data_IF_428308680048
#
_entry.id   IF_428308680048
#
_cell.length_a   1.000
_cell.length_b   1.000
_cell.length_c   1.000
_cell.angle_alpha   90.00
_cell.angle_beta   90.00
_cell.angle_gamma   90.00
#
_symmetry.space_group_name_H-M   'P 1'
#
loop_
_entity.id
_entity.type
_entity.pdbx_description
1 polymer ?
#
# COMPACT_ATOMS: atom_id res chain seq x y z
N UNK A 1 0.12 23.79 51.57
CA UNK A 1 -0.76 23.14 51.12
C UNK A 1 -1.53 22.88 49.31
N UNK A 2 -2.03 24.17 49.66
CA UNK A 2 -2.92 24.58 48.28
C UNK A 2 -2.11 24.35 47.12
N UNK A 3 -1.39 24.74 46.81
CA UNK A 3 -0.56 25.03 45.44
C UNK A 3 -0.14 23.68 45.14
N UNK A 4 0.48 22.75 45.86
CA UNK A 4 0.38 21.19 44.80
C UNK A 4 -0.84 20.47 44.82
N UNK A 5 -2.06 20.75 45.45
CA UNK A 5 -3.60 20.31 44.53
C UNK A 5 -3.40 20.87 43.33
N UNK A 6 -3.45 22.03 43.37
CA UNK A 6 -3.48 22.56 41.98
C UNK A 6 -2.70 22.32 40.86
N UNK A 7 -1.79 21.96 41.30
CA UNK A 7 -0.65 21.41 40.19
C UNK A 7 -0.78 19.84 40.19
N UNK A 8 -1.50 19.09 40.79
CA UNK A 8 -1.09 17.71 40.69
C UNK A 8 -3.49 17.58 39.30
N UNK A 9 -4.47 18.46 40.12
CA UNK A 9 -5.26 18.31 38.95
C UNK A 9 -4.93 18.86 37.85
N UNK A 10 -3.70 20.09 37.74
CA UNK A 10 -3.66 19.98 36.28
C UNK A 10 -2.67 19.06 35.52
N UNK A 11 -1.90 18.55 36.06
CA UNK A 11 -1.25 17.58 35.28
C UNK A 11 -2.31 16.17 34.85
N UNK A 12 -3.59 15.99 35.81
CA UNK A 12 -4.29 14.99 35.87
C UNK A 12 -5.13 15.36 34.95
N UNK A 13 -5.67 16.85 34.37
CA UNK A 13 -6.36 17.02 33.04
C UNK A 13 -5.87 17.14 32.13
N UNK A 14 -3.85 17.60 32.13
CA UNK A 14 -3.64 16.89 30.96
C UNK A 14 -3.16 15.85 30.52
N UNK A 15 -3.10 15.29 31.07
CA UNK A 15 -2.98 13.55 30.73
C UNK A 15 -4.50 13.13 30.10
N UNK A 16 -5.24 13.36 30.55
CA UNK A 16 -6.47 12.79 30.56
C UNK A 16 -6.89 13.51 28.69
N UNK A 17 -6.77 14.52 28.65
CA UNK A 17 -6.89 15.20 27.32
C UNK A 17 -5.99 14.45 26.74
N UNK A 18 -4.84 14.65 26.57
CA UNK A 18 -3.66 13.74 25.78
C UNK A 18 -4.45 12.30 25.72
N UNK A 19 -4.76 11.64 26.50
CA UNK A 19 -4.97 10.06 25.77
C UNK A 19 -6.19 10.34 24.86
N UNK A 20 -7.13 11.28 25.68
CA UNK A 20 -8.57 11.32 24.87
C UNK A 20 -8.14 11.51 23.03
N UNK A 21 -7.27 12.55 23.21
CA UNK A 21 -6.47 12.83 21.47
C UNK A 21 -5.85 11.70 21.08
N UNK A 22 -5.11 11.05 22.08
CA UNK A 22 -4.48 9.84 21.70
C UNK A 22 -5.64 8.67 20.74
N UNK A 23 -6.36 8.26 21.66
CA UNK A 23 -7.39 7.83 21.23
C UNK A 23 -8.34 7.80 19.84
N UNK A 24 -8.21 9.44 19.54
CA UNK A 24 -8.80 9.42 18.39
C UNK A 24 -8.80 9.49 17.58
N UNK A 25 -7.23 9.85 17.53
CA UNK A 25 -6.36 9.24 16.03
C UNK A 25 -5.85 8.22 15.58
N UNK A 26 -5.96 7.51 16.80
CA UNK A 26 -5.75 5.98 16.43
C UNK A 26 -6.71 5.43 15.89
N UNK A 27 -8.12 5.53 16.15
CA UNK A 27 -9.71 5.41 15.52
C UNK A 27 -9.18 6.21 13.94
N UNK A 28 -9.05 6.76 13.79
CA UNK A 28 -9.00 7.58 12.87
C UNK A 28 -7.91 6.91 11.62
N UNK A 29 -6.70 6.64 12.19
CA UNK A 29 -5.78 5.18 11.28
C UNK A 29 -6.05 4.07 11.47
N UNK A 30 -7.05 3.49 11.97
CA UNK A 30 -8.06 2.25 11.95
C UNK A 30 -8.58 2.43 10.68
N UNK A 31 -9.47 3.48 10.88
CA UNK A 31 -10.61 3.86 9.61
C UNK A 31 -9.93 3.77 7.91
N UNK A 32 -8.77 5.17 8.28
CA UNK A 32 -8.08 5.16 7.26
C UNK A 32 -7.53 3.87 6.03
N UNK A 33 -6.53 2.62 7.30
CA UNK A 33 -6.01 1.88 6.80
C UNK A 33 -7.20 1.01 6.55
N UNK A 34 -8.41 0.92 7.22
CA UNK A 34 -9.27 -0.08 6.56
C UNK A 34 -10.01 -0.07 5.44
N UNK A 35 -10.24 1.52 5.02
CA UNK A 35 -10.32 2.19 4.04
C UNK A 35 -9.27 1.79 3.01
N UNK A 36 -8.35 1.74 2.76
CA UNK A 36 -6.81 1.40 1.90
C UNK A 36 -7.29 0.07 1.17
N UNK A 37 -7.39 -0.88 2.55
CA UNK A 37 -7.31 -2.25 2.18
C UNK A 37 -8.68 -2.63 1.37
N UNK A 38 -9.91 -2.09 1.75
CA UNK A 38 -10.83 -2.26 1.28
C UNK A 38 -10.74 -1.97 -0.21
N UNK A 39 -10.30 -0.70 -0.74
CA UNK A 39 -10.16 0.11 -2.02
C UNK A 39 -9.26 -1.01 -2.52
N UNK A 40 -7.86 -1.21 -2.35
CA UNK A 40 -7.03 -2.33 -2.96
C UNK A 40 -7.82 -3.37 -3.29
N UNK A 41 -8.61 -4.18 -2.25
CA UNK A 41 -9.28 -5.06 -2.96
C UNK A 41 -10.15 -5.04 -4.03
N UNK A 42 -10.58 -3.98 -4.00
CA UNK A 42 -11.75 -3.81 -5.11
C UNK A 42 -10.73 -3.40 -6.61
N UNK A 43 -9.80 -2.82 -6.14
CA UNK A 43 -8.80 -2.29 -7.53
C UNK A 43 -8.14 -3.43 -7.82
N UNK A 44 -7.94 -4.58 -6.89
CA UNK A 44 -7.38 -5.93 -7.87
C UNK A 44 -8.39 -6.89 -8.66
N UNK A 45 -9.50 -6.32 -7.99
CA UNK A 45 -10.46 -7.64 -8.71
C UNK A 45 -10.63 -6.57 -10.03
N UNK A 46 -11.59 -5.45 -10.13
CA UNK A 46 -11.46 -4.80 -11.11
C UNK A 46 -10.39 -4.93 -11.66
N UNK A 47 -8.66 -4.63 -11.42
CA UNK A 47 -7.90 -4.30 -12.75
C UNK A 47 -7.09 -5.42 -13.08
N UNK A 48 -7.44 -6.68 -12.45
CA UNK A 48 -7.21 -7.91 -12.94
C UNK A 48 -8.19 -8.51 -14.19
N UNK A 49 -9.25 -8.20 -13.42
CA UNK A 49 -10.48 -8.63 -14.55
C UNK A 49 -10.26 -7.57 -15.84
N UNK A 50 -10.59 -6.28 -15.63
CA UNK A 50 -9.91 -5.71 -16.72
C UNK A 50 -9.10 -5.51 -17.36
N UNK A 51 -7.76 -6.51 -17.03
CA UNK A 51 -6.47 -6.56 -17.28
C UNK A 51 -6.33 -7.70 -18.83
N UNK A 52 -7.05 -8.54 -17.90
CA UNK A 52 -7.61 -10.16 -18.34
C UNK A 52 -8.28 -9.92 -19.65
N UNK A 53 -9.65 -9.18 -19.61
CA UNK A 53 -10.02 -8.68 -20.56
C UNK A 53 -9.59 -8.14 -22.03
N UNK A 54 -9.35 -6.83 -21.30
CA UNK A 54 -8.00 -6.11 -23.02
C UNK A 54 -6.93 -6.62 -23.19
N UNK A 55 -6.28 -7.91 -22.94
CA UNK A 55 -5.23 -8.52 -22.91
C UNK A 55 -3.50 -7.30 -22.27
N UNK A 56 -4.18 -6.77 -21.12
CA UNK A 56 -3.22 -5.65 -20.81
C UNK A 56 -2.31 -5.71 -19.86
N UNK A 57 -1.10 -6.08 -20.07
CA UNK A 57 0.19 -6.63 -19.07
C UNK A 57 0.13 -5.68 -17.79
N UNK A 58 0.35 -4.21 -18.11
CA UNK A 58 0.21 -3.40 -16.80
C UNK A 58 -1.02 -3.56 -16.35
N UNK A 59 -2.44 -3.37 -16.82
CA UNK A 59 -2.93 -3.63 -15.68
C UNK A 59 -3.06 -4.63 -14.81
N UNK A 60 -3.04 -5.83 -15.77
CA UNK A 60 -2.79 -6.84 -14.66
C UNK A 60 -1.83 -7.19 -13.43
N UNK A 61 -0.64 -6.10 -13.67
CA UNK A 61 0.07 -5.90 -13.26
C UNK A 61 -0.10 -5.52 -11.95
N UNK A 62 -0.72 -4.02 -12.22
CA UNK A 62 -1.46 -3.20 -11.12
C UNK A 62 -2.61 -3.92 -10.23
N UNK A 63 -3.03 -4.52 -10.69
CA UNK A 63 -4.34 -5.31 -9.84
C UNK A 63 -3.54 -6.53 -9.14
N UNK A 64 -1.70 -6.95 -9.44
CA UNK A 64 -1.77 -7.98 -8.76
C UNK A 64 -0.27 -7.29 -7.62
N UNK A 65 -0.28 -6.19 -7.63
CA UNK A 65 0.16 -5.56 -7.16
C UNK A 65 -0.82 -4.77 -5.67
N UNK A 66 -1.77 -4.61 -5.83
CA UNK A 66 -2.63 -4.36 -4.88
C UNK A 66 -3.37 -5.81 -4.08
N UNK A 67 -3.01 -6.54 -4.99
CA UNK A 67 -3.07 -8.22 -4.45
C UNK A 67 -2.28 -8.29 -3.45
N UNK A 68 -0.82 -8.18 -3.45
CA UNK A 68 0.28 -8.37 -2.99
C UNK A 68 -0.04 -7.50 -1.54
N UNK A 69 -0.30 -6.21 -1.85
CA UNK A 69 -0.81 -4.95 -0.57
C UNK A 69 -1.47 -5.67 0.22
N UNK A 70 -2.63 -6.19 0.11
CA UNK A 70 -3.52 -7.13 0.73
C UNK A 70 -2.78 -8.33 1.72
N UNK A 71 -2.38 -9.07 1.00
CA UNK A 71 -1.96 -9.91 1.40
C UNK A 71 -0.61 -9.79 2.33
N UNK A 72 0.19 -8.70 1.74
CA UNK A 72 1.24 -8.31 3.00
C UNK A 72 0.79 -7.92 4.17
N UNK A 73 -0.83 -6.67 4.35
CA UNK A 73 -1.01 -6.66 5.41
C UNK A 73 -1.69 -7.61 6.15
N UNK A 74 -2.47 -8.82 5.48
CA UNK A 74 -2.92 -10.07 6.29
C UNK A 74 -1.84 -10.32 6.74
N UNK A 75 -0.73 -10.93 6.24
CA UNK A 75 0.61 -11.57 6.62
C UNK A 75 0.89 -10.90 7.91
N UNK A 76 1.31 -9.65 8.10
CA UNK A 76 2.03 -8.70 9.40
C UNK A 76 0.60 -8.88 10.13
N UNK A 77 -0.57 -8.92 9.83
CA UNK A 77 -1.91 -9.25 10.77
C UNK A 77 -1.20 -10.83 11.80
N UNK A 78 -1.28 -11.62 10.65
CA UNK A 78 -1.03 -12.70 11.43
C UNK A 78 0.20 -13.25 12.04
N UNK A 79 1.31 -12.45 11.74
CA UNK A 79 2.86 -12.60 12.47
C UNK A 79 2.08 -12.27 14.02
N UNK A 80 1.56 -10.58 14.44
CA UNK A 80 0.58 -10.41 15.51
C UNK A 80 0.54 -11.32 16.31
N UNK A 81 -0.71 -12.56 15.61
CA UNK A 81 -1.22 -12.69 16.21
C UNK A 81 -0.25 -14.14 16.99
N UNK A 82 0.29 -14.13 16.86
CA UNK A 82 1.88 -14.96 17.17
C UNK A 82 2.07 -14.72 18.78
N UNK A 83 2.67 -15.52 19.35
CA UNK A 83 3.48 -15.69 20.94
C UNK A 83 4.55 -14.59 21.01
N UNK A 84 5.62 -14.95 19.86
CA UNK A 84 6.72 -14.17 19.42
C UNK A 84 6.54 -13.58 17.91
N UNK A 85 6.32 -12.78 17.79
CA UNK A 85 5.87 -12.08 17.02
C UNK A 85 7.41 -11.47 15.49
N UNK A 86 8.77 -11.09 16.91
CA UNK A 86 9.85 -11.09 16.09
C UNK A 86 10.50 -12.23 15.39
N UNK A 87 9.94 -13.45 15.93
CA UNK A 87 10.92 -14.61 15.37
C UNK A 87 10.06 -14.76 13.69
N UNK A 88 8.95 -14.46 13.67
CA UNK A 88 8.22 -14.62 12.37
C UNK A 88 8.43 -13.59 11.74
N UNK A 89 9.21 -12.35 11.64
CA UNK A 89 9.17 -11.25 11.22
C UNK A 89 9.97 -11.26 9.57
N UNK A 90 11.04 -12.08 10.15
CA UNK A 90 11.89 -12.36 8.95
C UNK A 90 11.22 -13.45 7.87
N UNK A 91 10.39 -14.52 7.96
CA UNK A 91 9.96 -15.20 7.64
C UNK A 91 8.45 -14.75 6.77
N UNK A 92 7.78 -13.41 7.72
CA UNK A 92 6.62 -12.99 6.69
C UNK A 92 7.12 -11.98 5.56
N UNK A 93 8.33 -11.34 5.49
CA UNK A 93 8.99 -10.66 5.03
C UNK A 93 9.66 -11.25 3.74
N UNK A 94 10.27 -12.50 4.21
CA UNK A 94 10.66 -13.06 2.91
C UNK A 94 9.69 -13.53 1.95
N UNK A 95 8.54 -13.88 2.43
CA UNK A 95 7.30 -14.66 1.58
C UNK A 95 6.97 -13.12 0.79
N UNK A 96 6.73 -12.14 1.53
CA UNK A 96 6.50 -10.81 0.50
C UNK A 96 7.23 -10.36 -0.62
N UNK A 97 9.04 -10.82 -0.12
CA UNK A 97 9.80 -10.38 -1.04
C UNK A 97 9.52 -11.11 -2.14
N UNK A 98 9.39 -12.45 -2.26
CA UNK A 98 9.17 -13.60 -3.55
C UNK A 98 8.08 -13.59 -4.38
N UNK A 99 7.05 -13.02 -3.34
CA UNK A 99 5.58 -12.57 -4.14
C UNK A 99 6.12 -10.95 -5.09
N UNK A 100 6.68 -9.92 -4.42
CA UNK A 100 6.98 -8.98 -5.56
C UNK A 100 8.14 -9.47 -6.86
N UNK A 101 9.26 -10.50 -6.49
CA UNK A 101 9.91 -10.81 -7.62
C UNK A 101 9.29 -11.62 -8.43
N UNK A 102 8.28 -12.87 -7.90
CA UNK A 102 7.13 -13.44 -8.99
C UNK A 102 6.23 -12.52 -9.83
N UNK A 103 5.68 -11.25 -9.34
CA UNK A 103 5.22 -10.37 -9.86
C UNK A 103 6.18 -9.70 -10.96
N UNK A 104 7.59 -9.01 -10.42
CA UNK A 104 8.15 -9.22 -11.22
C UNK A 104 8.95 -9.60 -12.69
N UNK A 105 8.46 -11.41 -12.24
CA UNK A 105 9.41 -11.73 -13.42
C UNK A 105 8.04 -12.01 -14.15
N UNK A 106 6.76 -12.11 -13.88
CA UNK A 106 5.32 -12.31 -14.46
C UNK A 106 5.40 -11.14 -15.64
N UNK A 107 5.47 -10.06 -15.10
CA UNK A 107 5.08 -8.58 -15.53
C UNK A 107 6.51 -8.25 -16.57
N UNK A 108 7.59 -8.51 -16.44
CA UNK A 108 8.19 -8.50 -17.43
C UNK A 108 8.46 -9.20 -18.56
N UNK A 109 8.01 -10.44 -17.97
CA UNK A 109 8.01 -11.84 -19.48
C UNK A 109 6.59 -11.15 -20.23
N UNK A 110 5.92 -11.06 -19.43
CA UNK A 110 4.44 -10.74 -20.14
C UNK A 110 4.84 -9.22 -21.01
N UNK A 111 5.50 -8.33 -20.68
CA UNK A 111 5.31 -6.76 -21.16
C UNK A 111 6.57 -6.96 -22.50
N UNK A 112 7.95 -8.27 -21.87
CA UNK A 112 8.46 -8.56 -23.05
C UNK A 112 8.02 -8.68 -24.23
N UNK A 113 7.48 -10.23 -23.94
CA UNK A 113 6.13 -10.98 -25.14
C UNK A 113 5.55 -10.23 -25.24
N UNK A 114 4.67 -9.16 -25.37
CA UNK A 114 3.80 -7.71 -26.05
C UNK A 114 4.49 -7.19 -26.88
N UNK A 115 5.84 -7.29 -26.59
CA UNK A 115 6.13 -6.10 -27.51
C UNK A 115 7.21 -6.82 -28.97
N UNK A 116 7.46 -8.18 -28.27
CA UNK A 116 8.13 -9.33 -29.58
C UNK A 116 6.90 -9.56 -30.23
N UNK A 117 5.85 -9.93 -29.72
CA UNK A 117 4.57 -10.37 -30.59
C UNK A 117 3.56 -9.49 -31.13
N UNK A 118 3.86 -8.21 -30.65
CA UNK A 118 3.20 -6.89 -31.17
C UNK A 118 1.50 -7.79 -30.91
N UNK A 119 1.80 -7.66 -29.41
CA UNK A 119 -0.12 -7.62 -28.88
C UNK A 119 -0.30 -6.89 -29.00
N UNK A 120 -1.64 -6.72 -29.51
CA UNK A 120 -2.52 -5.71 -29.41
C UNK A 120 -3.46 -5.55 -27.85
N UNK A 121 -3.47 -3.87 -27.29
CA UNK A 121 -3.75 -4.57 -26.49
C UNK A 121 -5.31 -3.52 -26.43
N UNK A 122 -6.72 -3.96 -26.11
CA UNK A 122 -7.70 -3.71 -26.48
C UNK A 122 -8.14 -2.55 -25.79
N UNK A 123 -9.13 -1.53 -26.12
CA UNK A 123 -9.38 -0.34 -25.23
C UNK A 123 -10.39 -1.04 -23.67
N UNK A 124 -9.38 -0.69 -22.29
CA UNK A 124 -10.50 -0.59 -21.51
C UNK A 124 -10.76 0.18 -20.73
N UNK A 125 -12.16 0.69 -20.96
CA UNK A 125 -12.44 1.60 -20.53
C UNK A 125 -12.45 1.94 -18.78
N UNK A 126 -13.09 0.31 -18.35
CA UNK A 126 -12.73 -0.01 -16.66
C UNK A 126 -11.29 -0.24 -16.31
N UNK A 127 -10.49 -0.40 -16.88
CA UNK A 127 -9.45 -0.03 -16.36
C UNK A 127 -9.01 1.05 -16.34
N UNK A 128 -9.24 2.35 -17.69
CA UNK A 128 -9.00 3.87 -17.36
C UNK A 128 -8.97 4.01 -16.18
N UNK A 129 -10.98 3.84 -15.96
CA UNK A 129 -11.54 4.28 -14.80
C UNK A 129 -11.20 3.85 -13.33
N UNK A 130 -10.14 2.84 -13.29
CA UNK A 130 -9.76 2.40 -12.24
C UNK A 130 -8.68 3.13 -11.29
N UNK A 131 -7.89 3.23 -13.28
CA UNK A 131 -6.24 3.63 -12.52
C UNK A 131 -6.94 4.81 -12.88
N UNK A 132 -7.21 5.92 -13.24
CA UNK A 132 -7.44 7.42 -12.47
C UNK A 132 -8.12 7.59 -11.54
N UNK A 133 -8.90 6.68 -10.43
CA UNK A 133 -9.31 6.93 -9.67
C UNK A 133 -8.52 6.73 -8.29
N UNK A 134 -7.78 5.40 -8.76
CA UNK A 134 -6.31 5.37 -7.97
C UNK A 134 -5.61 6.79 -8.08
N UNK A 135 -5.51 7.42 -8.76
CA UNK A 135 -4.44 8.53 -9.06
C UNK A 135 -5.59 9.60 -8.34
N UNK A 136 -6.23 9.86 -7.62
CA UNK A 136 -6.86 10.63 -7.23
C UNK A 136 -6.96 10.29 -5.77
N UNK A 137 -7.38 9.17 -5.57
CA UNK A 137 -7.86 8.33 -4.10
C UNK A 137 -6.42 8.66 -3.49
N UNK A 138 -5.17 7.59 -4.40
CA UNK A 138 -4.39 7.52 -3.20
C UNK A 138 -3.28 8.09 -2.76
N UNK A 139 -3.18 9.60 -3.41
CA UNK A 139 -2.60 10.58 -2.69
C UNK A 139 -3.23 11.32 -1.65
N UNK A 140 -4.54 11.08 -1.61
CA UNK A 140 -5.55 11.81 -0.39
C UNK A 140 -5.44 10.65 1.02
N UNK A 141 -5.33 9.43 0.59
CA UNK A 141 -5.08 8.35 1.66
C UNK A 141 -3.64 8.47 2.02
N UNK A 142 -2.70 8.48 1.39
CA UNK A 142 -1.58 8.52 1.60
C UNK A 142 -1.05 10.22 2.55
N UNK A 143 -2.03 11.25 2.30
CA UNK A 143 -1.48 11.99 3.15
C UNK A 143 -2.63 12.55 4.37
N UNK A 144 -3.59 11.44 4.32
CA UNK A 144 -4.34 11.38 5.74
C UNK A 144 -3.52 10.35 6.21
N UNK A 145 -2.67 9.25 6.36
CA UNK A 145 -2.07 8.87 6.99
C UNK A 145 -0.99 9.43 7.59
N UNK A 146 0.05 9.88 6.51
CA UNK A 146 1.01 11.13 6.83
C UNK A 146 1.05 11.67 8.06
N UNK A 147 -0.27 12.38 8.17
CA UNK A 147 -0.70 13.75 9.21
C UNK A 147 -1.35 12.85 9.86
N UNK A 148 -1.58 12.06 10.23
CA UNK A 148 -2.24 11.35 11.35
C UNK A 148 -1.14 10.45 12.20
N UNK A 149 -0.14 10.11 11.19
CA UNK A 149 1.07 9.61 11.44
C UNK A 149 1.75 10.37 12.20
N UNK A 150 2.06 11.49 11.91
CA UNK A 150 3.20 12.41 12.32
C UNK A 150 2.32 13.15 13.76
N UNK A 151 1.20 13.59 13.42
CA UNK A 151 0.39 13.63 14.85
C UNK A 151 0.55 12.61 15.59
N UNK A 152 0.93 11.55 15.75
CA UNK A 152 0.79 10.38 17.14
C UNK A 152 2.37 10.05 16.70
N UNK A 153 3.32 10.62 16.28
CA UNK A 153 4.63 10.46 16.33
C UNK A 153 5.20 8.38 16.21
N UNK A 154 4.07 8.00 14.66
CA UNK A 154 3.58 6.63 14.41
C UNK A 154 5.16 6.49 13.26
N UNK A 155 6.31 6.32 13.40
CA UNK A 155 7.42 5.83 11.97
C UNK A 155 6.45 4.98 11.24
N UNK A 156 6.04 4.45 11.81
CA UNK A 156 5.24 2.86 10.69
C UNK A 156 4.46 4.06 9.86
N UNK A 157 3.51 4.66 10.12
CA UNK A 157 2.77 4.99 9.84
C UNK A 157 2.83 6.16 8.79
N UNK A 158 4.01 6.94 9.05
CA UNK A 158 4.59 7.62 8.10
C UNK A 158 5.12 6.63 6.93
N UNK A 159 5.87 5.55 7.08
CA UNK A 159 6.54 4.21 6.34
C UNK A 159 5.33 3.67 5.07
N UNK A 160 4.23 3.87 5.71
CA UNK A 160 3.24 3.24 5.07
C UNK A 160 2.35 4.26 4.07
N UNK A 161 2.27 5.58 4.57
CA UNK A 161 1.84 6.61 3.24
C UNK A 161 2.55 6.67 2.23
N UNK A 162 4.48 6.54 2.95
CA UNK A 162 5.10 6.31 1.62
C UNK A 162 5.10 5.23 0.78
N UNK A 163 4.37 4.21 1.16
CA UNK A 163 3.96 2.91 0.18
C UNK A 163 2.35 3.05 -0.82
N UNK A 164 1.41 3.90 -0.25
CA UNK A 164 0.82 4.27 -0.58
C UNK A 164 0.83 5.58 -1.46
N UNK A 165 2.18 6.26 -1.49
CA UNK A 165 2.07 6.98 -2.52
C UNK A 165 2.79 6.46 -3.74
N UNK A 166 3.69 5.65 -3.52
CA UNK A 166 4.43 4.55 -5.00
C UNK A 166 3.11 3.85 -5.47
N UNK A 167 2.08 3.71 -5.00
CA UNK A 167 0.49 2.99 -5.40
C UNK A 167 0.02 3.74 -6.88
N UNK A 168 0.48 5.35 -6.22
CA UNK A 168 -0.33 6.78 -7.11
C UNK A 168 0.57 6.49 -8.39
N UNK A 169 2.09 6.42 -8.37
CA UNK A 169 2.79 6.79 -9.61
C UNK A 169 2.89 5.58 -10.24
N UNK A 170 2.41 4.24 -9.85
CA UNK A 170 2.14 2.61 -10.50
C UNK A 170 0.85 3.23 -11.11
N UNK A 171 -0.19 3.34 -10.66
CA UNK A 171 -1.96 3.97 -11.08
C UNK A 171 -1.49 5.06 -12.80
N UNK A 172 -0.09 6.33 -11.85
CA UNK A 172 -0.37 7.39 -13.11
C UNK A 172 0.49 6.54 -14.34
N UNK A 173 1.17 5.41 -13.95
CA UNK A 173 2.11 5.34 -15.34
C UNK A 173 1.41 4.13 -16.42
N UNK A 174 -0.12 3.25 -15.35
CA UNK A 174 -0.48 2.71 -15.95
C UNK A 174 -2.23 3.74 -17.09
N UNK A 175 -2.21 4.64 -15.88
CA UNK A 175 -3.38 5.46 -16.74
C UNK A 175 -2.47 5.97 -18.10
N UNK A 176 -1.49 6.29 -17.74
CA UNK A 176 -0.59 6.79 -19.23
C UNK A 176 -0.48 5.84 -20.04
N UNK A 177 -0.40 4.50 -20.05
CA UNK A 177 -0.05 3.50 -21.56
C UNK A 177 -1.19 3.45 -21.95
N UNK A 178 -2.27 3.24 -21.09
CA UNK A 178 -3.54 2.69 -21.55
C UNK A 178 -4.71 3.92 -22.32
N UNK A 179 -4.49 5.35 -21.88
CA UNK A 179 -4.69 6.18 -22.31
C UNK A 179 -3.99 6.57 -23.63
N UNK A 180 -2.55 6.20 -23.80
CA UNK A 180 -1.78 6.64 -24.93
C UNK A 180 -2.25 5.23 -26.22
N UNK A 181 -2.30 4.21 -25.56
CA UNK A 181 -2.68 3.07 -26.51
C UNK A 181 -4.31 3.78 -26.85
N UNK A 182 -5.21 4.04 -26.01
CA UNK A 182 -6.63 3.80 -26.50
C UNK A 182 -6.83 5.42 -27.54
N UNK A 183 -6.11 6.33 -27.01
CA UNK A 183 -6.08 7.67 -28.15
C UNK A 183 -5.24 8.26 -29.19
N UNK A 184 -3.62 7.01 -29.34
CA UNK A 184 -2.91 7.39 -30.16
C UNK A 184 -3.00 5.86 -30.92
N UNK A 185 -3.53 4.62 -30.04
CA UNK A 185 -2.95 3.51 -30.65
C UNK A 185 -1.74 2.74 -30.75
N UNK A 186 -0.97 3.41 -29.31
CA UNK A 186 0.73 2.84 -29.02
C UNK A 186 0.46 1.46 -28.53
N UNK A 187 0.59 0.40 -29.56
CA UNK A 187 0.23 -0.36 -28.96
C UNK A 187 1.48 -1.07 -27.66
N UNK A 188 2.56 -0.15 -27.46
CA UNK A 188 3.57 -0.61 -26.78
C UNK A 188 3.86 0.14 -26.01
N UNK A 189 2.89 0.89 -25.30
CA UNK A 189 2.67 2.14 -24.54
C UNK A 189 2.30 1.31 -23.09
N UNK A 190 1.43 0.23 -22.87
CA UNK A 190 0.87 -0.79 -22.33
C UNK A 190 2.01 -1.23 -21.64
N UNK A 191 2.68 -2.23 -22.82
CA UNK A 191 4.11 -3.14 -22.06
C UNK A 191 5.21 -1.88 -21.64
N UNK A 192 5.26 -0.59 -22.07
CA UNK A 192 6.24 0.03 -20.77
C UNK A 192 6.14 0.55 -19.88
N UNK A 193 4.55 0.80 -19.84
CA UNK A 193 3.91 0.69 -18.19
C UNK A 193 4.33 -0.40 -17.50
N UNK A 194 3.64 -1.35 -17.94
CA UNK A 194 4.40 -3.34 -17.48
C UNK A 194 6.06 -3.01 -16.83
N UNK A 195 6.57 -2.50 -17.92
CA UNK A 195 8.03 -2.95 -17.19
C UNK A 195 8.19 -1.56 -16.07
N UNK A 196 7.51 -0.71 -16.38
CA UNK A 196 7.68 0.58 -14.88
C UNK A 196 7.29 -0.44 -13.68
N UNK A 197 6.44 -1.13 -13.98
CA UNK A 197 5.85 -1.86 -12.32
C UNK A 197 6.78 -2.79 -12.58
N UNK A 198 7.43 -3.44 -12.99
CA UNK A 198 8.51 -4.21 -12.85
C UNK A 198 9.61 -3.98 -12.25
N UNK A 199 9.79 -2.81 -12.25
CA UNK A 199 11.39 -1.96 -11.96
C UNK A 199 10.61 -1.53 -10.06
N UNK A 200 10.03 -0.98 -9.98
CA UNK A 200 9.03 -1.07 -9.10
C UNK A 200 8.74 -1.93 -7.71
N UNK A 201 8.81 -3.07 -8.35
CA UNK A 201 8.26 -4.45 -7.86
C UNK A 201 9.66 -5.37 -7.74
N UNK A 202 10.60 -4.91 -8.35
CA UNK A 202 12.47 -5.48 -7.77
C UNK A 202 12.13 -4.47 -6.48
N UNK A 203 12.40 -3.28 -6.97
CA UNK A 203 12.67 -2.58 -5.85
C UNK A 203 12.36 -3.08 -4.66
N UNK A 204 10.57 -3.19 -4.34
CA UNK A 204 9.87 -3.66 -2.95
C UNK A 204 10.33 -4.70 -2.67
N UNK A 205 10.58 -5.67 -2.93
CA UNK A 205 10.92 -7.51 -3.48
C UNK A 205 12.26 -7.15 -2.65
N UNK A 206 13.48 -6.33 -2.82
CA UNK A 206 14.67 -5.86 -2.44
C UNK A 206 14.71 -5.23 -0.99
N UNK A 207 13.97 -4.13 -1.16
CA UNK A 207 13.38 -4.10 0.49
C UNK A 207 12.76 -4.46 1.69
N UNK A 208 11.56 -5.34 1.13
CA UNK A 208 11.45 -6.58 1.50
C UNK A 208 12.62 -7.75 2.05
N UNK A 209 13.34 -8.19 1.27
CA UNK A 209 14.39 -9.10 1.38
C UNK A 209 15.42 -8.17 2.66
N UNK A 210 15.70 -7.39 2.46
CA UNK A 210 16.96 -6.79 3.65
C UNK A 210 16.08 -6.41 4.78
N UNK A 211 14.78 -6.84 5.09
CA UNK A 211 14.10 -5.92 5.97
C UNK A 211 13.87 -5.16 6.20
N UNK A 212 14.33 -3.78 5.52
CA UNK A 212 13.28 -2.61 5.54
C UNK A 212 12.17 -2.56 5.05
N UNK A 213 11.42 -3.48 5.22
CA UNK A 213 9.75 -3.25 4.65
C UNK A 213 9.61 -2.28 5.12
N UNK A 214 8.37 -1.62 4.93
CA UNK A 214 7.63 -0.40 5.95
C UNK A 214 6.79 -1.24 6.45
N UNK A 215 6.59 -0.83 7.63
CA UNK A 215 5.80 -1.74 8.77
C UNK A 215 4.40 -1.39 7.93
N UNK A 216 3.57 -2.31 7.50
CA UNK A 216 2.16 -2.46 6.71
C UNK A 216 1.27 -1.68 7.66
N UNK A 217 0.40 -1.40 7.09
CA UNK A 217 -0.76 -0.61 7.60
C UNK A 217 -1.55 -1.49 8.90
N UNK A 218 -1.20 -2.78 8.64
CA UNK A 218 -1.17 -3.51 9.69
C UNK A 218 -1.23 -3.51 11.22
N UNK A 219 0.54 -3.84 11.22
CA UNK A 219 1.47 -3.03 11.68
C UNK A 219 0.32 -1.93 13.21
N UNK A 220 0.38 -1.48 12.67
CA UNK A 220 -0.52 -0.07 13.13
C UNK A 220 -1.45 -0.34 13.99
N UNK A 221 -2.75 -1.41 13.94
CA UNK A 221 -3.88 -1.30 14.31
C UNK A 221 -3.89 -2.65 15.33
N UNK A 222 -2.45 -3.25 15.57
CA UNK A 222 -2.07 -4.11 16.00
C UNK A 222 -1.64 -3.29 17.41
N UNK A 223 -0.27 -2.39 17.60
CA UNK A 223 0.17 -2.12 18.36
C UNK A 223 -0.30 -0.94 19.43
N UNK A 224 -1.45 -0.82 18.74
CA UNK A 224 -2.51 -0.22 19.76
C UNK A 224 -3.16 -1.02 20.73
N UNK A 225 -3.50 -2.28 20.49
CA UNK A 225 -4.30 -3.27 21.28
C UNK A 225 -3.24 -3.51 23.07
N UNK A 226 -1.43 -3.01 22.54
CA UNK A 226 -0.67 -3.35 24.06
C UNK A 226 -0.44 -2.51 24.34
N UNK A 227 -1.74 -1.46 25.71
CA UNK A 227 -1.28 -0.13 26.06
C UNK A 227 -0.14 -0.52 27.45
N UNK A 228 0.73 -1.31 27.12
CA UNK A 228 2.13 -1.23 28.15
C UNK A 228 2.82 -0.41 27.93
N UNK A 229 3.40 0.29 28.42
CA UNK A 229 5.10 1.43 28.30
C UNK A 229 6.06 0.43 28.63
N UNK A 230 6.90 0.45 27.20
CA UNK A 230 7.89 0.27 27.33
C UNK A 230 8.92 0.79 28.18
N UNK A 231 9.42 0.37 28.95
CA UNK A 231 10.59 0.81 30.26
C UNK A 231 12.14 0.88 29.07
#
# INVERSE_FOLDING_TARGET
MLRGRELHVRMMSSNVVADHRRHVLQRRIRWIVTATIVYNVIEAIVAITAGTLASSAALIGFGLDSTIEVLSAAAVAWQFTRRDPERWERGTLRVIAVAFFALAIYVSVSSVLALLVRVEVEHSPIGIAITALSVVVMPFLSLAERRAGEELGSATAIADSKQTLLCTYLSAAVLVGLVLNSLLGWWWADAVAGLVITVFAVREGIEAWRGDACATSVGMLLEDGDGAPLH
#
